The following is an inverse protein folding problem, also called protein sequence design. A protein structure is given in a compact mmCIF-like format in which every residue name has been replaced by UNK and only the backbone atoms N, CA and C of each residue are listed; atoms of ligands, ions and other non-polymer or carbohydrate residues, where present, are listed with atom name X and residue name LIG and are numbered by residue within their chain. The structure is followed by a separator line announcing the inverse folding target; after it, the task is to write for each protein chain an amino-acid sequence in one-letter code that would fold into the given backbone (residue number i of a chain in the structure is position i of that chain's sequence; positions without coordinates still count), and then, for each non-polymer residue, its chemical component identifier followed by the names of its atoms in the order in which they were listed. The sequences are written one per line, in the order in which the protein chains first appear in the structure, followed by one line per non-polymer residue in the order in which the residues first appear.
data_IF_470980280982
#
_entry.id   IF_470980280982
#
_cell.length_a   1.000
_cell.length_b   1.000
_cell.length_c   1.000
_cell.angle_alpha   90.00
_cell.angle_beta   90.00
_cell.angle_gamma   90.00
#
_symmetry.space_group_name_H-M   'P 1'
#
loop_
_entity.id
_entity.type
_entity.pdbx_description
1 polymer ?
#
# COMPACT_ATOMS: atom_id res chain seq x y z
N UNK A 1 -6.64 13.83 -4.95
CA UNK A 1 -8.09 14.20 -4.26
C UNK A 1 -8.63 14.15 -5.71
N UNK A 2 -8.39 15.24 -6.37
CA UNK A 2 -9.17 15.39 -7.64
C UNK A 2 -9.17 13.86 -8.57
N UNK A 3 -8.17 13.35 -8.59
CA UNK A 3 -7.82 11.76 -9.40
C UNK A 3 -9.15 11.19 -8.93
N UNK A 4 -9.54 10.86 -7.78
CA UNK A 4 -10.46 9.91 -7.22
C UNK A 4 -11.69 10.52 -7.51
N UNK A 5 -11.72 11.86 -7.49
CA UNK A 5 -13.15 12.29 -7.50
C UNK A 5 -13.37 12.10 -9.12
N UNK A 6 -12.75 12.51 -10.16
CA UNK A 6 -12.96 11.90 -11.59
C UNK A 6 -13.03 10.56 -11.97
N UNK A 7 -12.83 9.46 -10.98
CA UNK A 7 -12.58 7.96 -10.98
C UNK A 7 -14.12 8.05 -10.49
N UNK A 8 -14.72 8.59 -9.39
CA UNK A 8 -15.88 8.23 -8.88
C UNK A 8 -16.84 9.20 -10.15
N UNK A 9 -17.01 10.22 -10.10
CA UNK A 9 -17.59 11.14 -11.60
C UNK A 9 -18.05 10.50 -12.32
N UNK A 10 -17.06 9.60 -12.87
CA UNK A 10 -17.38 9.00 -14.19
C UNK A 10 -17.39 7.47 -14.07
N UNK A 11 -17.63 7.16 -12.45
CA UNK A 11 -17.99 5.44 -12.33
C UNK A 11 -17.05 4.14 -12.69
N UNK A 12 -15.48 4.77 -12.77
CA UNK A 12 -14.25 4.04 -13.59
C UNK A 12 -14.21 2.73 -13.18
N UNK A 13 -14.11 2.07 -13.29
CA UNK A 13 -13.85 0.85 -12.58
C UNK A 13 -12.37 0.71 -12.46
N UNK A 14 -11.63 -0.43 -11.56
CA UNK A 14 -10.45 -0.39 -11.16
C UNK A 14 -9.68 -1.09 -12.53
N UNK A 15 -10.01 -1.40 -13.26
CA UNK A 15 -9.53 -1.87 -14.52
C UNK A 15 -9.65 -1.28 -15.34
N UNK A 16 -10.17 -0.06 -15.56
CA UNK A 16 -10.37 0.84 -16.60
C UNK A 16 -9.45 2.05 -15.61
N UNK A 17 -9.42 2.13 -14.66
CA UNK A 17 -8.60 3.01 -14.23
C UNK A 17 -7.11 2.53 -14.54
N UNK A 18 -6.63 1.79 -14.22
CA UNK A 18 -5.34 0.90 -14.56
C UNK A 18 -4.89 0.88 -16.25
N UNK A 19 -6.15 0.59 -17.53
CA UNK A 19 -5.82 0.75 -18.10
C UNK A 19 -5.37 2.43 -18.72
N UNK A 20 -6.09 3.24 -18.40
CA UNK A 20 -6.04 4.75 -18.30
C UNK A 20 -4.51 5.16 -18.06
N UNK A 21 -4.00 4.42 -16.59
CA UNK A 21 -2.97 4.78 -16.09
C UNK A 21 -1.86 4.19 -16.86
N UNK A 22 -1.66 3.05 -17.74
CA UNK A 22 -1.02 2.27 -18.54
C UNK A 22 -0.79 3.29 -20.27
N UNK A 23 -2.48 3.54 -20.21
CA UNK A 23 -2.09 4.62 -21.38
C UNK A 23 -1.42 5.94 -21.35
N UNK A 24 -1.44 6.60 -20.15
CA UNK A 24 -1.40 7.81 -19.95
C UNK A 24 0.41 7.41 -19.93
N UNK A 25 0.77 6.64 -19.77
CA UNK A 25 2.57 6.53 -19.76
C UNK A 25 3.40 7.21 -18.25
N UNK A 26 2.52 7.29 -17.45
CA UNK A 26 2.88 8.28 -16.89
C UNK A 26 2.29 7.29 -15.50
N UNK A 27 3.78 7.24 -14.08
CA UNK A 27 2.97 6.78 -13.06
C UNK A 27 3.00 7.79 -12.25
N UNK A 28 1.38 8.16 -11.95
CA UNK A 28 0.72 8.89 -10.77
C UNK A 28 1.57 8.38 -9.25
N UNK A 29 1.55 9.62 -8.26
CA UNK A 29 1.53 9.21 -6.99
C UNK A 29 1.03 8.14 -6.28
N UNK A 30 -0.23 8.20 -6.52
CA UNK A 30 -1.23 7.32 -6.20
C UNK A 30 -1.37 5.81 -6.61
N UNK A 31 -0.47 5.58 -7.49
CA UNK A 31 -0.37 3.95 -8.32
C UNK A 31 -0.55 3.26 -7.61
N UNK A 32 0.57 2.90 -6.52
CA UNK A 32 0.66 1.83 -5.51
C UNK A 32 -0.99 1.73 -4.63
N UNK A 33 -1.33 2.77 -4.44
CA UNK A 33 -2.67 3.15 -3.56
C UNK A 33 -4.21 2.14 -4.64
N UNK A 34 -3.68 2.54 -6.06
CA UNK A 34 -4.56 1.73 -6.88
C UNK A 34 -4.59 0.78 -7.17
N UNK A 35 -3.21 0.65 -7.30
CA UNK A 35 -3.07 -0.97 -7.79
C UNK A 35 -2.35 -2.01 -7.22
N UNK A 36 -2.06 -1.80 -5.70
CA UNK A 36 -2.00 -2.54 -4.81
C UNK A 36 -2.43 -3.22 -3.13
N UNK A 37 -2.63 -1.40 -3.00
CA UNK A 37 -3.01 -1.09 -1.74
C UNK A 37 -4.40 -1.77 -1.45
N UNK A 38 -5.80 -1.12 -2.55
CA UNK A 38 -6.84 -1.15 -2.72
C UNK A 38 -6.95 -2.86 -2.93
N UNK A 39 -6.31 -3.36 -3.82
CA UNK A 39 -6.03 -4.61 -4.27
C UNK A 39 -5.99 -5.43 -3.20
N UNK A 40 -5.15 -5.69 -2.32
CA UNK A 40 -4.68 -6.41 -0.99
C UNK A 40 -5.90 -6.26 -0.16
N UNK A 41 -5.83 -5.04 0.32
CA UNK A 41 -7.17 -5.41 0.86
C UNK A 41 -8.58 -5.62 0.70
N UNK A 42 -8.75 -5.93 -0.48
CA UNK A 42 -9.81 -6.83 -0.72
C UNK A 42 -9.36 -7.98 -1.10
N UNK A 43 -8.03 -8.27 -1.45
CA UNK A 43 -7.90 -9.59 -1.89
C UNK A 43 -7.50 -10.61 -0.44
N UNK A 44 -7.04 -9.83 0.27
CA UNK A 44 -6.36 -10.78 1.34
C UNK A 44 -6.88 -9.99 2.91
N UNK A 45 -7.49 -9.13 2.93
CA UNK A 45 -8.29 -8.82 4.21
C UNK A 45 -9.09 -10.15 4.30
N UNK A 46 -9.34 -9.72 5.96
CA UNK A 46 -10.47 -10.43 6.16
C UNK A 46 -11.66 -9.55 5.86
N UNK A 47 -12.58 -10.10 5.81
CA UNK A 47 -14.46 -9.55 5.84
C UNK A 47 -14.57 -8.36 6.86
N UNK A 48 -13.98 -7.98 7.89
CA UNK A 48 -14.05 -7.75 8.80
C UNK A 48 -13.36 -5.85 8.78
N UNK A 49 -11.95 -6.42 7.91
CA UNK A 49 -10.61 -5.33 7.17
C UNK A 49 -11.22 -4.66 6.27
N UNK A 50 -11.65 -5.41 5.45
CA UNK A 50 -12.24 -4.82 3.61
C UNK A 50 -13.45 -3.82 4.29
N UNK A 51 -14.17 -4.12 5.11
CA UNK A 51 -15.22 -3.51 5.43
C UNK A 51 -14.85 -1.76 6.28
N UNK A 52 -14.01 -2.54 7.18
CA UNK A 52 -13.27 -1.25 7.55
C UNK A 52 -12.38 -0.21 6.84
N UNK A 53 -11.59 -0.83 6.06
CA UNK A 53 -10.71 0.48 5.53
C UNK A 53 -10.71 0.56 3.88
N UNK A 54 -11.60 -0.54 3.09
CA UNK A 54 -12.22 -0.16 1.60
C UNK A 54 -12.32 1.12 1.71
N UNK A 55 -13.69 1.07 1.89
CA UNK A 55 -14.38 2.37 1.52
C UNK A 55 -13.48 4.27 2.31
N UNK A 56 -12.56 3.91 3.41
CA UNK A 56 -11.65 4.49 3.64
C UNK A 56 -10.42 4.79 2.33
N UNK A 57 -10.07 3.90 1.93
CA UNK A 57 -9.28 4.02 0.66
C UNK A 57 -9.79 4.66 -0.30
N UNK A 58 -11.41 3.79 -0.98
CA UNK A 58 -12.25 3.98 -2.09
C UNK A 58 -12.52 5.69 -1.74
N UNK A 59 -12.51 6.43 -0.80
CA UNK A 59 -12.55 7.85 -0.53
C UNK A 59 -11.76 9.04 -0.57
N UNK A 60 -10.78 8.00 -0.52
CA UNK A 60 -9.09 8.76 -0.67
C UNK A 60 -9.33 9.38 0.70
N UNK A 61 -10.09 9.13 2.00
CA UNK A 61 -9.41 9.37 3.54
C UNK A 61 -7.90 8.30 4.09
N UNK A 62 -7.92 7.28 3.25
CA UNK A 62 -6.82 6.54 3.04
C UNK A 62 -5.90 6.83 2.13
N UNK A 63 -5.29 7.14 2.33
CA UNK A 63 -3.87 7.13 0.87
C UNK A 63 -3.18 6.26 1.24
N UNK A 64 -2.88 5.15 0.46
CA UNK A 64 -1.83 3.87 0.79
C UNK A 64 -0.85 3.63 -0.44
N UNK A 65 0.42 2.96 0.07
CA UNK A 65 1.34 2.35 -0.42
C UNK A 65 1.58 1.00 -0.02
N UNK A 66 2.39 -0.03 -0.91
CA UNK A 66 2.70 -1.31 -0.73
C UNK A 66 4.15 -1.21 -0.20
N UNK A 67 4.78 -1.75 0.74
CA UNK A 67 6.05 -0.99 1.25
C UNK A 67 6.92 -2.42 1.34
N UNK A 68 7.31 -3.01 0.29
CA UNK A 68 7.94 -4.52 0.15
C UNK A 68 9.47 -4.02 0.13
N UNK A 69 10.16 -3.73 -0.69
CA UNK A 69 11.83 -3.45 -1.02
C UNK A 69 12.39 -2.89 0.12
N UNK A 70 13.28 -2.87 0.65
CA UNK A 70 14.59 -2.76 1.47
C UNK A 70 15.65 -1.79 1.10
N UNK A 71 16.49 -1.38 1.42
CA UNK A 71 17.71 -0.67 0.93
C UNK A 71 18.39 -1.96 0.58
N UNK A 72 18.48 -2.84 1.09
CA UNK A 72 19.33 -3.70 1.75
C UNK A 72 19.04 -5.09 0.58
N UNK A 73 17.60 -5.00 -0.13
CA UNK A 73 16.94 -6.26 -0.64
C UNK A 73 15.38 -5.77 -1.17
N UNK A 74 15.60 -6.05 -2.49
CA UNK A 74 15.08 -6.06 -3.38
C UNK A 74 14.64 -7.39 -4.54
N UNK A 75 15.41 -8.14 -4.88
CA UNK A 75 14.89 -9.15 -5.41
C UNK A 75 14.77 -10.47 -4.15
N UNK A 76 15.86 -10.31 -3.36
CA UNK A 76 15.59 -11.87 -2.48
C UNK A 76 15.09 -11.45 -0.96
N UNK A 77 13.71 -11.86 -1.37
CA UNK A 77 12.37 -11.56 -0.24
C UNK A 77 12.72 -12.12 0.95
N UNK A 78 13.19 -13.18 1.12
CA UNK A 78 13.51 -13.92 2.19
C UNK A 78 14.27 -13.34 2.82
N UNK A 79 15.11 -12.48 2.46
CA UNK A 79 16.29 -11.78 3.28
C UNK A 79 15.44 -10.33 3.98
N UNK A 80 14.59 -9.86 3.45
CA UNK A 80 13.72 -9.08 4.22
C UNK A 80 14.05 -8.97 5.71
N UNK A 81 14.66 -7.85 6.37
CA UNK A 81 15.23 -7.56 7.84
C UNK A 81 14.04 -7.11 8.26
N UNK A 82 12.89 -6.15 7.98
CA UNK A 82 11.88 -5.44 9.04
C UNK A 82 11.11 -6.97 9.59
N UNK A 83 10.77 -6.78 10.43
CA UNK A 83 9.92 -7.48 11.60
C UNK A 83 8.38 -7.10 11.94
N UNK A 84 7.73 -7.79 11.78
CA UNK A 84 6.63 -7.88 13.09
C UNK A 84 6.41 -8.84 13.76
N UNK A 85 6.54 -8.14 15.04
CA UNK A 85 6.69 -9.97 16.30
C UNK A 85 4.99 -9.41 16.92
N UNK A 86 4.69 -10.63 17.15
CA UNK A 86 3.34 -10.70 18.02
C UNK A 86 3.83 -10.54 19.54
N UNK A 87 3.05 -9.45 19.76
CA UNK A 87 3.24 -8.86 21.52
C UNK A 87 1.82 -8.89 22.22
N UNK A 88 1.76 -10.84 22.61
CA UNK A 88 0.95 -11.19 23.80
C UNK A 88 -0.20 -9.81 24.98
N UNK A 89 0.88 -9.20 25.28
CA UNK A 89 0.10 -8.19 26.78
C UNK A 89 -0.66 -7.42 26.06
N UNK A 90 -0.44 -6.76 24.81
CA UNK A 90 -1.34 -5.68 24.68
C UNK A 90 -1.95 -6.32 23.12
N UNK A 91 -1.76 -7.76 23.16
CA UNK A 91 -2.63 -7.89 21.73
C UNK A 91 -2.06 -6.71 20.03
N UNK A 92 -1.20 -7.00 20.42
CA UNK A 92 -0.93 -5.59 19.38
C UNK A 92 0.67 -6.34 18.35
N UNK A 93 1.42 -5.97 17.15
CA UNK A 93 2.40 -6.21 16.44
C UNK A 93 3.63 -5.03 16.83
N UNK A 94 4.26 -5.79 17.02
CA UNK A 94 5.72 -4.54 16.72
C UNK A 94 6.56 -4.84 15.48
N UNK A 95 6.62 -3.68 14.67
CA UNK A 95 6.73 -3.40 13.64
C UNK A 95 8.23 -2.61 13.56
N UNK A 96 9.46 -3.47 13.10
CA UNK A 96 10.90 -2.57 13.40
C UNK A 96 11.52 -3.21 12.20
N UNK A 97 12.13 -1.78 12.35
CA UNK A 97 13.53 -1.91 11.17
C UNK A 97 14.94 -1.74 11.86
N UNK A 98 15.11 -3.64 12.02
CA UNK A 98 16.79 -2.96 13.01
C UNK A 98 17.64 -2.58 12.23
N UNK A 99 18.38 -2.09 11.35
CA UNK A 99 19.23 -1.53 10.51
C UNK A 99 18.75 -0.57 9.68
N UNK A 100 19.72 0.22 8.96
CA UNK A 100 19.78 1.55 8.14
C UNK A 100 19.01 0.45 6.42
N UNK A 101 19.89 -0.87 6.52
CA UNK A 101 19.47 -1.91 5.36
C UNK A 101 18.06 -2.33 5.51
N UNK A 102 17.51 -2.49 6.32
CA UNK A 102 16.11 -2.73 7.08
C UNK A 102 15.07 -1.57 5.90
N UNK A 103 15.66 -0.52 5.81
CA UNK A 103 14.53 1.12 5.80
C UNK A 103 14.00 0.49 4.43
N UNK A 104 12.43 0.53 4.19
CA UNK A 104 12.00 0.71 3.16
C UNK A 104 11.82 1.97 2.49
N UNK A 105 12.33 1.25 1.11
CA UNK A 105 12.95 1.99 0.05
C UNK A 105 12.36 1.49 -1.68
N UNK A 106 12.47 2.82 -2.42
CA UNK A 106 11.27 3.07 -3.60
C UNK A 106 10.46 2.78 -3.34
N UNK A 107 9.52 3.17 -2.72
CA UNK A 107 7.87 2.57 -2.08
C UNK A 107 7.27 4.09 -2.82
N UNK A 108 6.63 3.80 -3.94
CA UNK A 108 6.00 4.86 -4.57
C UNK A 108 5.28 5.39 -3.78
N UNK A 109 5.18 6.92 -3.43
CA UNK A 109 4.34 7.60 -2.99
C UNK A 109 4.46 7.46 -1.14
N UNK A 110 5.05 6.47 -0.65
CA UNK A 110 5.73 6.62 0.50
C UNK A 110 6.38 7.46 1.05
N UNK A 111 7.13 8.53 0.48
CA UNK A 111 7.88 9.83 1.10
C UNK A 111 7.18 10.85 0.79
N UNK A 112 6.02 11.19 0.33
CA UNK A 112 5.38 12.44 0.19
C UNK A 112 3.63 12.32 0.23
N UNK A 113 3.06 11.25 0.15
CA UNK A 113 1.33 11.45 -0.22
C UNK A 113 0.36 10.36 0.67
N UNK A 114 1.82 9.40 0.62
CA UNK A 114 0.90 7.81 1.66
C UNK A 114 0.74 8.30 3.00
N UNK A 115 -0.64 8.20 2.90
CA UNK A 115 -1.22 8.30 5.00
C UNK A 115 -0.45 6.87 5.65
N UNK A 116 -0.59 5.67 4.90
CA UNK A 116 -0.94 4.25 5.40
C UNK A 116 0.18 3.79 4.57
N UNK A 117 0.48 2.55 4.80
CA UNK A 117 1.28 1.48 4.40
C UNK A 117 1.16 0.34 4.38
N UNK A 118 0.88 -1.12 3.72
CA UNK A 118 1.23 -1.92 3.81
C UNK A 118 2.51 -2.48 3.90
N UNK A 119 2.67 -3.25 5.19
CA UNK A 119 4.43 -3.41 5.17
C UNK A 119 4.59 -5.00 5.13
N UNK A 120 5.41 -5.27 4.17
CA UNK A 120 5.93 -7.11 4.20
C UNK A 120 7.17 -7.19 5.11
N UNK A 121 7.02 -7.64 6.30
CA UNK A 121 7.64 -7.89 7.43
C UNK A 121 7.73 -9.58 7.54
N UNK A 122 8.85 -9.97 8.40
CA UNK A 122 9.03 -11.08 8.50
C UNK A 122 8.50 -11.59 10.04
#
# INVERSE_FOLDING_TARGET
KRFIEIKQEHGIDQRELLLMMNALGDWLPTTLHSSMFQLLIDSQGSEEQAARWGPLADEGRMIGCYAQTELGHGSNLARLETRATYVPETDEWDLHSPSLSSAKWWIGGLGVIATHALVQAK
#
